data_IF_212796789838
#
_entry.id   IF_212796789838
#
_cell.length_a   1.000
_cell.length_b   1.000
_cell.length_c   1.000
_cell.angle_alpha   90.00
_cell.angle_beta   90.00
_cell.angle_gamma   90.00
#
_symmetry.space_group_name_H-M   'P 1'
#
loop_
_entity.id
_entity.type
_entity.pdbx_description
1 polymer ?
#
# COMPACT_ATOMS: atom_id res chain seq x y z
N UNK A 1 -66.02 0.43 -4.07
CA UNK A 1 -65.82 1.70 -4.27
C UNK A 1 -64.66 2.20 -3.62
N UNK A 2 -63.52 1.92 -4.59
CA UNK A 2 -62.50 3.01 -4.15
C UNK A 2 -61.43 2.17 -2.91
N UNK A 3 -60.17 1.64 -3.79
CA UNK A 3 -58.91 1.12 -3.30
C UNK A 3 -57.95 2.70 -2.94
N UNK A 4 -57.15 2.91 -1.59
CA UNK A 4 -55.69 3.08 -1.99
C UNK A 4 -55.12 2.56 -0.50
N UNK A 5 -53.86 2.66 -0.28
CA UNK A 5 -52.52 2.71 -1.14
C UNK A 5 -51.85 2.65 0.00
N UNK A 6 -50.22 1.91 0.29
CA UNK A 6 -49.28 2.33 0.30
C UNK A 6 -48.52 3.38 1.16
N UNK A 7 -47.55 2.16 2.30
CA UNK A 7 -46.17 3.39 2.36
C UNK A 7 -46.02 4.51 3.12
N UNK A 8 -45.33 4.55 4.84
CA UNK A 8 -44.01 5.19 4.27
C UNK A 8 -43.77 5.19 5.80
N UNK A 9 -42.98 4.30 6.07
CA UNK A 9 -42.07 4.40 7.63
C UNK A 9 -40.67 5.28 7.38
N UNK A 10 -41.54 6.97 7.59
CA UNK A 10 -40.38 7.67 7.99
C UNK A 10 -39.37 8.16 9.28
N UNK A 11 -38.27 8.15 9.14
CA UNK A 11 -37.22 8.00 9.68
C UNK A 11 -37.51 9.36 10.79
N UNK A 12 -37.02 9.50 11.87
CA UNK A 12 -36.90 10.75 12.52
C UNK A 12 -35.73 10.82 12.97
N UNK A 13 -34.84 11.60 12.49
CA UNK A 13 -33.77 12.55 13.10
C UNK A 13 -34.23 13.58 14.66
N UNK A 14 -32.99 13.37 15.14
CA UNK A 14 -32.69 14.39 16.35
C UNK A 14 -31.33 13.95 16.69
N UNK A 15 -30.19 14.36 16.54
CA UNK A 15 -29.76 16.13 16.64
C UNK A 15 -29.38 16.34 17.76
N UNK A 16 -27.93 17.22 17.91
CA UNK A 16 -27.23 17.81 18.65
C UNK A 16 -26.34 17.44 20.31
N UNK A 17 -25.06 17.39 19.99
CA UNK A 17 -24.53 18.70 19.96
C UNK A 17 -22.93 18.45 20.19
N UNK A 18 -22.21 20.05 19.26
CA UNK A 18 -20.93 20.45 20.09
C UNK A 18 -20.04 20.14 21.01
N UNK A 19 -18.55 20.19 19.65
CA UNK A 19 -17.68 20.39 20.43
C UNK A 19 -16.83 21.04 19.18
N UNK A 20 -17.11 22.73 18.90
CA UNK A 20 -16.26 23.68 18.39
C UNK A 20 -14.70 23.28 19.08
N UNK A 21 -13.90 22.98 18.30
CA UNK A 21 -12.61 23.36 18.76
C UNK A 21 -11.41 24.41 17.31
N UNK A 22 -11.18 25.69 17.79
CA UNK A 22 -10.63 26.36 17.16
C UNK A 22 -8.87 25.85 16.67
N UNK A 23 -8.55 26.00 16.20
CA UNK A 23 -7.61 25.82 15.50
C UNK A 23 -6.37 26.89 14.56
N UNK A 24 -6.12 27.79 14.57
CA UNK A 24 -5.61 28.66 13.78
C UNK A 24 -4.83 28.66 12.55
N UNK A 25 -5.16 28.22 11.23
CA UNK A 25 -3.75 28.00 10.43
C UNK A 25 -3.29 29.58 9.88
N UNK A 26 -1.97 29.68 10.00
CA UNK A 26 -1.33 30.93 10.35
C UNK A 26 -0.57 30.43 8.65
N UNK A 27 -1.25 30.87 7.32
CA UNK A 27 -0.87 30.20 6.35
C UNK A 27 0.74 31.57 6.11
N UNK A 28 1.99 30.40 6.28
CA UNK A 28 3.49 30.77 5.60
C UNK A 28 3.25 30.38 3.98
N UNK A 29 3.43 31.12 3.48
CA UNK A 29 3.64 31.45 2.10
C UNK A 29 5.16 31.66 1.90
N UNK A 30 5.89 30.13 1.22
CA UNK A 30 6.89 30.14 1.09
C UNK A 30 6.84 30.40 -0.60
N UNK A 31 7.58 31.48 -0.81
CA UNK A 31 7.55 31.49 -2.71
C UNK A 31 8.94 31.04 -2.89
N UNK A 32 8.50 30.20 -3.71
CA UNK A 32 10.49 28.93 -4.25
C UNK A 32 10.53 29.89 -5.48
N UNK A 33 11.28 30.36 -6.35
CA UNK A 33 11.60 30.93 -7.77
C UNK A 33 11.81 29.76 -8.72
N UNK A 34 10.66 30.10 -9.40
CA UNK A 34 11.43 28.91 -10.73
C UNK A 34 12.12 29.75 -11.68
N UNK A 35 13.48 28.59 -11.98
CA UNK A 35 14.32 28.37 -12.76
C UNK A 35 13.93 27.78 -13.78
N UNK A 36 13.62 28.27 -15.25
CA UNK A 36 13.46 27.87 -16.04
C UNK A 36 15.10 27.63 -16.83
N UNK A 37 15.05 26.03 -16.53
CA UNK A 37 16.67 25.63 -17.11
C UNK A 37 15.68 24.60 -18.54
N UNK A 38 16.28 26.01 -19.94
CA UNK A 38 15.99 25.82 -21.08
C UNK A 38 17.00 24.99 -22.05
N UNK A 39 17.28 23.62 -22.12
CA UNK A 39 18.29 22.86 -22.96
C UNK A 39 17.82 22.84 -24.08
N UNK A 40 18.74 22.87 -25.02
CA UNK A 40 18.24 23.02 -26.53
C UNK A 40 18.50 21.94 -27.41
N UNK A 41 17.71 21.40 -28.01
CA UNK A 41 17.56 20.38 -29.26
C UNK A 41 19.05 20.21 -29.89
N UNK A 42 20.04 18.69 -29.81
CA UNK A 42 21.19 18.80 -30.79
C UNK A 42 21.13 17.38 -31.51
N UNK A 43 19.84 17.25 -32.67
CA UNK A 43 20.87 16.66 -34.08
C UNK A 43 21.76 15.62 -34.00
N UNK A 44 21.51 14.16 -34.49
CA UNK A 44 21.73 13.71 -35.46
C UNK A 44 23.03 13.22 -36.00
N UNK A 45 23.43 11.95 -36.71
CA UNK A 45 24.41 11.80 -37.26
C UNK A 45 26.15 11.40 -36.48
N UNK A 46 26.77 10.10 -36.89
CA UNK A 46 27.35 9.93 -37.79
C UNK A 46 27.34 8.26 -38.09
N UNK A 47 27.25 7.74 -39.76
CA UNK A 47 27.55 6.78 -40.20
C UNK A 47 28.56 6.22 -40.24
N UNK A 48 28.80 4.43 -39.54
CA UNK A 48 30.01 4.47 -39.66
C UNK A 48 29.71 2.49 -40.07
N UNK A 49 29.37 2.06 -41.30
CA UNK A 49 29.54 1.20 -41.82
C UNK A 49 31.33 0.55 -41.87
N UNK A 50 31.44 -1.06 -41.82
CA UNK A 50 32.45 -1.63 -41.79
C UNK A 50 32.61 -3.01 -41.54
N UNK A 51 32.55 -3.50 -42.80
CA UNK A 51 33.08 -4.53 -43.12
C UNK A 51 32.89 -5.73 -42.24
N UNK A 52 32.48 -6.71 -42.76
CA UNK A 52 32.14 -8.49 -43.21
C UNK A 52 33.28 -8.88 -43.22
N UNK A 53 34.02 -10.03 -42.23
CA UNK A 53 35.31 -10.92 -42.91
C UNK A 53 34.47 -12.45 -41.79
N UNK A 54 35.23 -13.38 -42.72
CA UNK A 54 34.90 -14.59 -42.67
C UNK A 54 35.31 -15.48 -42.05
N UNK A 55 34.31 -16.17 -41.34
CA UNK A 55 34.45 -17.91 -40.40
C UNK A 55 35.92 -18.25 -40.46
N UNK A 56 36.50 -18.91 -39.75
CA UNK A 56 37.71 -19.31 -39.53
C UNK A 56 36.94 -21.05 -38.71
N UNK A 57 36.89 -22.13 -39.21
CA UNK A 57 36.86 -23.40 -38.42
C UNK A 57 38.06 -23.79 -37.78
N UNK A 58 37.94 -23.76 -36.50
CA UNK A 58 39.11 -24.72 -35.46
C UNK A 58 37.82 -25.05 -34.42
N UNK A 59 38.15 -27.03 -34.52
CA UNK A 59 37.84 -28.09 -33.68
C UNK A 59 37.88 -27.28 -32.54
N UNK A 60 36.06 -27.72 -31.79
CA UNK A 60 36.07 -28.40 -30.50
C UNK A 60 37.30 -28.62 -29.52
N UNK A 61 36.92 -28.10 -28.45
CA UNK A 61 37.51 -28.52 -26.87
C UNK A 61 36.46 -28.04 -25.88
N UNK A 62 35.60 -29.02 -25.50
CA UNK A 62 35.08 -29.28 -24.88
C UNK A 62 35.13 -27.94 -23.23
N UNK A 63 34.51 -26.60 -23.22
CA UNK A 63 34.41 -25.74 -22.19
C UNK A 63 33.18 -25.66 -22.15
N UNK A 64 32.53 -26.44 -20.68
CA UNK A 64 30.60 -25.67 -20.70
C UNK A 64 30.81 -23.97 -20.79
N UNK A 65 29.89 -23.50 -21.22
CA UNK A 65 29.90 -21.79 -21.18
C UNK A 65 29.53 -22.07 -19.34
N UNK A 66 29.72 -21.38 -18.53
CA UNK A 66 29.71 -21.70 -16.70
C UNK A 66 28.51 -20.37 -16.97
N UNK A 67 27.72 -21.56 -16.22
CA UNK A 67 26.53 -20.40 -15.43
C UNK A 67 26.98 -19.53 -14.87
N UNK A 68 26.88 -17.93 -14.61
CA UNK A 68 27.31 -17.02 -13.72
C UNK A 68 26.00 -15.63 -14.01
N UNK A 69 24.76 -16.23 -14.76
CA UNK A 69 23.53 -14.61 -14.94
C UNK A 69 22.62 -15.80 -14.41
N UNK A 70 22.74 -16.47 -13.41
CA UNK A 70 21.69 -17.20 -12.16
C UNK A 70 21.98 -16.31 -10.83
N UNK A 71 22.99 -15.93 -10.78
CA UNK A 71 23.57 -15.92 -9.35
C UNK A 71 23.16 -14.46 -8.33
N UNK A 72 23.31 -13.60 -9.48
CA UNK A 72 23.15 -11.97 -9.74
C UNK A 72 21.83 -11.33 -9.02
N UNK A 73 20.50 -12.30 -9.65
CA UNK A 73 19.01 -11.72 -9.96
C UNK A 73 18.78 -12.36 -8.29
N UNK A 74 19.18 -13.18 -7.27
CA UNK A 74 19.01 -13.85 -6.40
C UNK A 74 19.62 -13.24 -4.99
N UNK A 75 20.68 -12.55 -5.30
CA UNK A 75 21.20 -11.90 -4.33
C UNK A 75 20.81 -10.31 -4.20
N UNK A 76 20.42 -9.79 -5.26
CA UNK A 76 19.65 -8.11 -5.24
C UNK A 76 18.13 -8.05 -4.79
N UNK A 77 17.53 -9.48 -5.39
CA UNK A 77 15.99 -9.77 -4.36
C UNK A 77 15.96 -9.80 -3.10
N UNK A 78 17.06 -11.00 -2.66
CA UNK A 78 17.51 -10.90 -1.27
C UNK A 78 17.58 -9.24 -0.21
N UNK A 79 18.41 -8.71 -0.92
CA UNK A 79 18.75 -7.08 -0.49
C UNK A 79 17.51 -6.78 -0.52
N UNK A 80 16.59 -6.89 -1.46
CA UNK A 80 15.35 -5.75 -1.19
C UNK A 80 14.65 -6.63 -0.13
N UNK A 81 13.83 -8.07 -0.35
CA UNK A 81 12.99 -8.71 0.60
C UNK A 81 14.15 -7.92 2.44
N UNK A 82 15.09 -8.04 2.25
CA UNK A 82 15.56 -8.05 3.28
C UNK A 82 15.36 -6.46 3.88
N UNK A 83 15.32 -5.37 3.13
CA UNK A 83 15.19 -3.97 3.47
C UNK A 83 13.46 -3.62 3.50
N UNK A 84 12.75 -4.54 3.29
CA UNK A 84 11.07 -4.45 3.11
C UNK A 84 11.06 -5.08 4.95
N UNK A 85 11.51 -5.93 5.05
CA UNK A 85 11.44 -6.77 6.36
C UNK A 85 12.01 -5.98 7.52
N UNK A 86 13.11 -4.80 7.09
CA UNK A 86 13.40 -4.27 8.41
C UNK A 86 12.71 -2.99 8.31
N UNK A 87 11.46 -2.42 7.44
CA UNK A 87 11.29 -1.47 7.39
C UNK A 87 10.05 -1.19 8.38
N UNK A 88 9.47 -0.15 8.11
CA UNK A 88 7.72 0.35 8.69
C UNK A 88 6.64 -0.27 8.11
N UNK A 89 6.85 -1.01 6.77
CA UNK A 89 5.98 -1.59 5.93
C UNK A 89 5.03 -2.77 6.60
N UNK A 90 3.86 -2.95 6.47
CA UNK A 90 3.65 -4.36 6.99
C UNK A 90 2.97 -5.03 6.09
N UNK A 91 2.74 -6.02 6.19
CA UNK A 91 1.97 -7.23 5.50
C UNK A 91 1.26 -6.21 4.75
N UNK A 92 -0.17 -5.78 5.27
CA UNK A 92 -0.86 -5.11 5.04
C UNK A 92 -0.43 -4.17 3.91
N UNK A 93 0.22 -3.48 4.14
CA UNK A 93 0.57 -1.81 2.94
C UNK A 93 1.69 -2.95 2.05
N UNK A 94 2.01 -3.86 2.02
CA UNK A 94 2.12 -5.04 0.78
C UNK A 94 0.97 -5.38 -0.11
N UNK A 95 0.03 -5.76 0.71
CA UNK A 95 -1.40 -6.22 0.31
C UNK A 95 -2.29 -5.11 -0.29
N UNK A 96 -2.51 -3.82 -0.02
CA UNK A 96 -2.87 -2.69 -0.61
C UNK A 96 -2.13 -2.24 -1.66
N UNK A 97 -0.72 -1.98 -1.81
CA UNK A 97 -0.27 -1.71 -2.83
C UNK A 97 -0.23 -2.76 -4.05
N UNK A 98 -0.18 -4.34 -3.93
CA UNK A 98 -0.42 -5.49 -4.70
C UNK A 98 -1.52 -4.97 -5.46
N UNK A 99 -3.00 -4.95 -4.61
CA UNK A 99 -3.99 -4.51 -5.21
C UNK A 99 -3.96 -3.56 -6.20
N UNK A 100 -3.12 -2.76 -5.75
CA UNK A 100 -2.97 -1.56 -6.70
C UNK A 100 -2.61 -1.53 -7.99
N UNK A 101 -1.58 -2.03 -7.88
CA UNK A 101 -0.69 -2.73 -9.09
C UNK A 101 -0.39 -3.61 -10.03
N UNK A 102 -1.70 -4.88 -9.02
CA UNK A 102 -2.14 -5.66 -10.32
C UNK A 102 -1.49 -6.70 -10.00
N UNK A 103 -0.33 -6.82 -8.91
CA UNK A 103 1.35 -7.65 -8.77
C UNK A 103 0.44 -8.75 -7.40
N UNK A 104 1.11 -9.67 -7.35
CA UNK A 104 1.80 -10.38 -6.49
C UNK A 104 2.29 -10.13 -5.36
N UNK A 105 1.60 -10.79 -3.94
CA UNK A 105 1.90 -9.89 -2.42
C UNK A 105 3.97 -10.00 -2.23
N UNK A 106 4.16 -10.92 -3.00
CA UNK A 106 5.71 -11.22 -3.04
C UNK A 106 6.49 -10.23 -4.02
N UNK A 107 6.02 -9.90 -5.02
CA UNK A 107 7.16 -9.06 -5.82
C UNK A 107 6.62 -7.51 -4.99
N UNK A 108 5.76 -7.73 -4.43
CA UNK A 108 5.49 -6.40 -4.10
C UNK A 108 6.20 -5.71 -2.82
N UNK A 109 6.33 -6.92 -2.26
CA UNK A 109 7.57 -6.83 -0.98
C UNK A 109 9.14 -6.26 -1.41
N UNK A 110 9.59 -7.07 -2.71
CA UNK A 110 10.98 -6.74 -3.02
C UNK A 110 10.89 -5.18 -4.07
N UNK A 111 9.35 -4.70 -4.42
CA UNK A 111 9.54 -3.67 -4.82
C UNK A 111 9.53 -2.53 -4.18
N UNK A 112 8.73 -3.15 -3.22
CA UNK A 112 8.65 -1.71 -1.67
C UNK A 112 10.36 -1.65 -1.53
N UNK A 113 10.47 -2.53 -0.93
CA UNK A 113 12.42 -2.66 -0.39
C UNK A 113 13.57 -2.26 -1.73
N UNK A 114 13.28 -2.14 -2.94
CA UNK A 114 13.99 -1.52 -3.96
C UNK A 114 14.00 0.13 -3.66
N UNK A 115 12.82 -0.19 -3.68
CA UNK A 115 12.04 1.90 -3.67
C UNK A 115 12.64 2.14 -2.29
N UNK A 116 12.82 1.35 -0.88
CA UNK A 116 13.88 2.41 -0.22
C UNK A 116 15.21 2.20 -0.26
N UNK A 117 15.42 1.54 -0.92
CA UNK A 117 17.65 1.44 -0.88
C UNK A 117 17.78 2.65 -2.44
N UNK A 118 16.69 2.69 -3.20
CA UNK A 118 16.67 3.57 -4.21
C UNK A 118 17.06 5.11 -3.92
N UNK A 119 16.62 5.48 -2.52
CA UNK A 119 16.83 6.82 -1.72
C UNK A 119 15.53 7.40 -1.70
N UNK A 120 15.36 8.83 -1.28
CA UNK A 120 14.53 9.54 -0.52
C UNK A 120 13.35 9.86 -1.78
N UNK A 121 13.38 10.27 -2.85
CA UNK A 121 12.32 9.99 -4.15
C UNK A 121 11.71 9.33 -4.38
N UNK A 122 12.10 7.89 -4.37
CA UNK A 122 11.64 6.45 -4.34
C UNK A 122 11.14 6.21 -3.62
N UNK A 123 11.72 6.51 -2.27
CA UNK A 123 10.60 6.54 -1.18
C UNK A 123 9.39 7.26 -1.07
N UNK A 124 9.48 8.64 -1.54
CA UNK A 124 8.20 9.66 -1.14
C UNK A 124 7.08 9.15 -2.19
N UNK A 125 7.63 8.68 -3.39
CA UNK A 125 6.51 7.91 -4.68
C UNK A 125 6.30 6.69 -4.05
N UNK A 126 6.40 5.95 -3.11
CA UNK A 126 6.25 4.81 -2.40
C UNK A 126 5.04 5.27 -1.77
N UNK A 127 5.62 6.25 -0.76
CA UNK A 127 4.05 6.81 0.21
C UNK A 127 3.10 7.55 -0.49
N UNK A 128 2.98 8.54 -1.13
CA UNK A 128 1.90 8.55 -2.36
C UNK A 128 1.30 7.79 -2.90
N UNK A 129 1.66 6.59 -3.54
CA UNK A 129 1.34 5.34 -3.27
C UNK A 129 0.24 4.49 -2.91
N UNK A 130 0.90 4.50 -1.20
CA UNK A 130 0.45 3.63 -0.32
C UNK A 130 -0.80 4.74 0.21
N UNK A 131 -0.75 6.01 0.34
CA UNK A 131 -1.77 6.35 0.92
C UNK A 131 -3.08 6.74 -0.47
N UNK A 132 -2.81 6.83 -1.31
CA UNK A 132 -3.58 6.07 -2.58
C UNK A 132 -4.33 5.23 -2.30
N UNK A 133 -3.49 3.99 -2.10
CA UNK A 133 -4.02 2.17 -1.95
C UNK A 133 -4.96 2.44 -0.84
N UNK A 134 -4.56 3.17 0.35
CA UNK A 134 -5.13 3.52 1.95
C UNK A 134 -6.67 3.83 1.88
N UNK A 135 -6.52 4.81 0.98
CA UNK A 135 -7.63 5.99 0.18
C UNK A 135 -9.17 5.05 -0.30
N UNK A 136 -8.75 3.98 -0.70
CA UNK A 136 -9.01 3.27 -1.79
C UNK A 136 -9.69 2.11 -1.29
N UNK A 137 -8.88 1.41 -0.34
CA UNK A 137 -9.46 0.14 0.34
C UNK A 137 -10.64 0.78 1.84
N UNK A 138 -10.22 1.82 2.18
CA UNK A 138 -11.08 2.88 3.18
C UNK A 138 -12.50 2.60 2.61
N UNK A 139 -12.49 3.47 1.63
CA UNK A 139 -13.47 3.46 0.46
C UNK A 139 -14.49 2.18 0.47
N UNK A 140 -13.75 1.22 0.50
CA UNK A 140 -14.63 -0.43 0.07
C UNK A 140 -15.34 -0.79 1.52
N UNK A 141 -14.63 -0.38 2.92
CA UNK A 141 -14.93 -0.71 4.04
C UNK A 141 -16.39 -0.94 4.29
N UNK A 142 -17.04 0.05 3.53
CA UNK A 142 -18.17 0.48 3.98
C UNK A 142 -19.28 -0.26 3.24
N UNK A 143 -18.95 -1.08 2.11
CA UNK A 143 -19.45 -1.53 1.00
C UNK A 143 -20.46 -3.01 1.27
N UNK A 144 -20.32 -3.15 2.40
CA UNK A 144 -20.65 -4.78 2.59
C UNK A 144 -19.67 -6.05 2.16
N UNK A 145 -18.80 -5.41 1.48
CA UNK A 145 -17.37 -6.21 0.94
C UNK A 145 -16.73 -6.51 1.89
N UNK A 146 -16.95 -7.80 2.00
CA UNK A 146 -15.82 -8.59 3.61
C UNK A 146 -14.62 -7.50 3.72
N UNK A 147 -14.73 -7.87 5.32
CA UNK A 147 -13.83 -7.20 5.84
C UNK A 147 -12.53 -8.50 5.63
N UNK A 148 -11.46 -8.10 4.79
CA UNK A 148 -10.64 -8.45 3.79
C UNK A 148 -9.42 -8.71 5.07
N UNK A 149 -8.87 -6.99 5.77
CA UNK A 149 -7.50 -7.77 6.29
C UNK A 149 -8.19 -7.69 7.94
N UNK A 150 -9.11 -7.79 8.34
CA UNK A 150 -9.58 -8.75 9.84
C UNK A 150 -9.39 -10.35 9.72
N UNK A 151 -9.39 -11.15 8.29
CA UNK A 151 -9.60 -12.27 8.53
C UNK A 151 -8.17 -12.76 8.25
N UNK A 152 -7.39 -11.61 7.75
CA UNK A 152 -5.81 -11.69 7.72
C UNK A 152 -5.11 -11.42 9.10
N UNK A 153 -5.73 -10.81 10.11
CA UNK A 153 -5.25 -9.89 11.56
C UNK A 153 -4.73 -11.55 12.43
N UNK A 154 -5.35 -12.59 12.23
CA UNK A 154 -5.31 -14.03 13.31
C UNK A 154 -6.13 -13.24 14.02
N UNK A 155 -7.05 -12.38 14.04
CA UNK A 155 -8.19 -12.21 15.61
C UNK A 155 -9.26 -12.79 15.46
N UNK A 156 -9.71 -13.77 16.77
CA UNK A 156 -11.11 -13.76 16.84
C UNK A 156 -12.28 -13.70 17.03
N UNK A 157 -13.52 -14.03 16.83
CA UNK A 157 -14.84 -13.24 16.93
C UNK A 157 -14.77 -13.13 18.28
N UNK A 158 -14.27 -13.54 19.63
CA UNK A 158 -14.02 -13.33 21.14
C UNK A 158 -13.51 -12.44 21.02
N UNK A 159 -12.08 -12.14 20.22
CA UNK A 159 -11.82 -10.84 20.42
C UNK A 159 -12.23 -9.53 20.15
N UNK A 160 -12.94 -9.95 18.37
CA UNK A 160 -14.08 -9.07 18.19
C UNK A 160 -15.30 -8.24 19.38
N UNK A 161 -15.49 -9.48 20.34
CA UNK A 161 -16.51 -9.03 21.30
C UNK A 161 -15.92 -8.29 22.39
N UNK A 162 -14.84 -8.79 22.76
CA UNK A 162 -14.22 -7.99 24.19
C UNK A 162 -14.07 -6.79 23.80
N UNK A 163 -13.32 -6.13 22.34
CA UNK A 163 -12.67 -5.03 21.86
C UNK A 163 -14.06 -4.42 21.39
N UNK A 164 -15.33 -4.76 21.33
CA UNK A 164 -16.63 -4.30 20.72
C UNK A 164 -17.16 -3.61 22.49
N UNK A 165 -17.28 -4.17 23.26
CA UNK A 165 -16.96 -4.00 24.97
C UNK A 165 -16.54 -2.97 25.17
N UNK A 166 -15.10 -2.96 25.02
CA UNK A 166 -13.67 -2.03 25.19
C UNK A 166 -13.61 -0.43 24.95
N UNK A 167 -14.54 -0.35 23.25
CA UNK A 167 -14.56 0.45 22.51
C UNK A 167 -15.67 1.61 22.64
N UNK A 168 -17.04 0.28 23.22
CA UNK A 168 -18.37 1.29 23.30
C UNK A 168 -18.94 0.67 21.74
N UNK A 169 -18.32 -0.42 21.11
CA UNK A 169 -18.88 -0.46 19.94
C UNK A 169 -20.75 -1.66 19.91
N UNK A 170 -21.51 -1.21 19.13
CA UNK A 170 -22.95 -1.66 19.36
C UNK A 170 -22.66 -3.08 18.98
N UNK A 171 -21.89 -3.49 18.36
CA UNK A 171 -21.97 -5.25 17.82
C UNK A 171 -20.18 -5.20 17.91
N UNK A 172 -19.86 -6.54 17.78
CA UNK A 172 -18.65 -7.22 17.53
C UNK A 172 -18.51 -7.26 16.40
N UNK A 173 -19.47 -7.03 15.00
CA UNK A 173 -19.24 -6.43 13.84
C UNK A 173 -18.64 -4.95 13.94
N UNK A 174 -19.10 -4.02 14.60
CA UNK A 174 -18.79 -2.57 14.55
C UNK A 174 -17.11 -2.90 14.78
N UNK A 175 -16.64 -3.76 15.74
CA UNK A 175 -15.28 -3.50 16.19
C UNK A 175 -14.48 -4.31 14.90
N UNK A 176 -15.00 -5.16 14.34
CA UNK A 176 -14.01 -5.69 13.49
C UNK A 176 -13.87 -4.91 12.40
N UNK A 177 -14.59 -4.36 12.06
CA UNK A 177 -14.71 -2.83 10.87
C UNK A 177 -13.66 -1.86 11.34
N UNK A 178 -13.35 -1.18 12.52
CA UNK A 178 -12.84 -0.72 13.30
C UNK A 178 -11.31 -1.10 13.50
N UNK A 179 -11.27 -2.59 13.59
CA UNK A 179 -10.15 -3.19 12.88
C UNK A 179 -9.00 -3.21 12.05
N UNK A 180 -10.49 -3.63 11.07
CA UNK A 180 -9.81 -3.19 9.23
C UNK A 180 -9.69 -2.08 8.71
N UNK A 181 -9.99 -1.23 9.59
CA UNK A 181 -9.64 0.73 9.22
C UNK A 181 -8.43 0.60 9.77
N UNK A 182 -8.09 0.16 11.43
CA UNK A 182 -6.90 0.15 11.54
C UNK A 182 -5.77 -0.27 11.31
N UNK A 183 -6.07 -1.61 11.05
CA UNK A 183 -4.98 -2.31 9.73
C UNK A 183 -4.71 -1.88 8.00
N UNK A 184 -5.91 -0.91 7.72
CA UNK A 184 -5.40 -0.45 6.43
C UNK A 184 -4.42 0.87 6.62
N UNK A 185 -5.13 1.21 7.42
CA UNK A 185 -4.07 2.71 8.66
C UNK A 185 -2.76 2.68 8.92
N UNK A 186 -2.26 1.42 9.14
CA UNK A 186 -0.82 0.68 9.47
C UNK A 186 -0.85 1.06 11.04
N UNK A 187 -2.18 1.12 12.03
CA UNK A 187 -2.57 1.42 13.49
C UNK A 187 -2.79 0.00 13.97
N UNK A 188 -1.67 -1.30 14.21
CA UNK A 188 -1.78 -2.34 14.34
C UNK A 188 -1.60 -2.15 15.48
N UNK A 189 -0.50 -1.82 16.16
CA UNK A 189 -0.21 -1.61 17.59
C UNK A 189 -1.70 -1.00 18.37
N UNK A 190 -2.49 -0.50 17.85
CA UNK A 190 -3.71 0.01 18.70
C UNK A 190 -4.47 -1.07 19.27
N UNK A 191 -4.72 -2.01 17.96
CA UNK A 191 -5.67 -3.05 18.25
C UNK A 191 -4.53 -3.94 18.82
N UNK A 192 -3.49 -3.97 19.15
CA UNK A 192 -2.42 -5.35 19.71
C UNK A 192 -2.89 -4.70 21.48
N UNK A 193 -2.89 -3.60 21.78
CA UNK A 193 -3.03 -2.81 22.96
C UNK A 193 -4.36 -3.25 23.71
N UNK A 194 -5.11 -2.71 22.24
CA UNK A 194 -6.73 -3.12 22.57
C UNK A 194 -6.99 -4.63 22.71
N UNK A 195 -6.67 -5.31 22.53
CA UNK A 195 -6.77 -6.70 22.67
C UNK A 195 -6.13 -7.12 24.22
N UNK A 196 -5.36 -7.04 23.80
CA UNK A 196 -4.47 -7.04 25.71
C UNK A 196 -5.27 -6.52 26.52
N UNK A 197 -5.47 -5.40 26.28
CA UNK A 197 -6.82 -4.29 27.28
C UNK A 197 -7.79 -5.18 27.63
N UNK A 198 -8.40 -5.86 26.92
CA UNK A 198 -10.00 -6.15 26.24
C UNK A 198 -10.00 -7.70 27.04
N UNK A 199 -8.69 -8.44 26.99
CA UNK A 199 -9.03 -9.38 28.00
C UNK A 199 -8.77 -10.34 29.39
N UNK A 200 -8.15 -8.64 29.90
CA UNK A 200 -8.17 -8.72 31.44
C UNK A 200 -9.70 -8.43 31.71
#
# INVERSE_FOLDING_TARGET
MKAKSSDVYNARTSARGDRLAILGLMLLAATVPLHAASATDLTSQVLGAQAYSPRQKTDSSSAKPQLIAQSQGSSEEQKDLEAYSRSKYTYIDAKLLAKMWNKEVSDVKTHIGFKLLSGPLASAELEQNLVDARIKALASVNSNQGLTYWQDSGHTYDDAVALAKLWGESSPWNAKVRVEKNLILGNEEVIKKSVILARK
#
